data_IF_153060863874
#
_entry.id   IF_153060863874
#
_cell.length_a   1.000
_cell.length_b   1.000
_cell.length_c   1.000
_cell.angle_alpha   90.00
_cell.angle_beta   90.00
_cell.angle_gamma   90.00
#
_symmetry.space_group_name_H-M   'P 1'
#
loop_
_entity.id
_entity.type
_entity.pdbx_description
1 polymer ?
#
# COMPACT_ATOMS: atom_id res chain seq x y z
N UNK A 1 -13.59 5.41 -24.04
CA UNK A 1 -14.28 4.93 -23.24
C UNK A 1 -13.40 4.39 -21.85
N UNK A 2 -14.07 5.70 -20.75
CA UNK A 2 -13.28 6.25 -19.84
C UNK A 2 -14.10 5.24 -18.72
N UNK A 3 -14.98 4.31 -18.39
CA UNK A 3 -16.15 4.08 -17.50
C UNK A 3 -15.89 2.96 -16.81
N UNK A 4 -14.82 2.23 -17.01
CA UNK A 4 -14.19 0.87 -16.35
C UNK A 4 -13.46 0.79 -15.54
N UNK A 5 -12.17 1.84 -15.38
CA UNK A 5 -11.34 1.92 -14.11
C UNK A 5 -11.83 2.59 -13.30
N UNK A 6 -12.73 3.41 -12.92
CA UNK A 6 -12.97 4.32 -12.16
C UNK A 6 -13.80 3.46 -11.04
N UNK A 7 -15.04 2.35 -11.42
CA UNK A 7 -15.68 1.28 -10.74
C UNK A 7 -15.09 0.50 -9.95
N UNK A 8 -14.07 0.28 -10.88
CA UNK A 8 -12.68 -0.82 -10.18
C UNK A 8 -12.10 -0.48 -8.87
N UNK A 9 -11.62 1.33 -9.11
CA UNK A 9 -11.27 1.72 -8.00
C UNK A 9 -11.81 1.90 -6.70
N UNK A 10 -13.22 2.69 -6.79
CA UNK A 10 -14.69 2.74 -5.64
C UNK A 10 -14.86 1.65 -5.13
N UNK A 11 -14.62 0.19 -5.69
CA UNK A 11 -14.99 -1.02 -5.27
C UNK A 11 -14.04 -1.29 -4.63
N UNK A 12 -12.39 -1.33 -5.19
CA UNK A 12 -11.27 -1.45 -4.80
C UNK A 12 -11.49 -0.59 -2.74
N UNK A 13 -11.55 0.08 -2.93
CA UNK A 13 -11.49 1.12 -2.02
C UNK A 13 -12.38 0.85 -1.20
N UNK A 14 -13.75 0.66 -1.59
CA UNK A 14 -14.84 0.25 -0.06
C UNK A 14 -15.00 -1.06 0.07
N UNK A 15 -13.61 -2.34 -0.40
CA UNK A 15 -13.51 -3.35 0.19
C UNK A 15 -12.21 -3.24 1.09
N UNK A 16 -11.35 -2.51 0.75
CA UNK A 16 -10.20 -1.93 1.69
C UNK A 16 -10.97 -1.06 3.07
N UNK A 17 -11.90 -0.58 2.75
CA UNK A 17 -12.33 0.14 4.01
C UNK A 17 -13.17 -1.14 5.04
N UNK A 18 -13.76 -1.66 4.19
CA UNK A 18 -14.49 -3.02 5.04
C UNK A 18 -13.26 -4.18 5.81
N UNK A 19 -12.17 -4.38 5.08
CA UNK A 19 -11.17 -4.86 5.85
C UNK A 19 -10.55 -4.20 6.86
N UNK A 20 -10.23 -2.87 6.60
CA UNK A 20 -9.79 -2.22 7.47
C UNK A 20 -10.64 -1.94 8.77
N UNK A 21 -12.30 -1.59 8.75
CA UNK A 21 -13.06 -1.78 10.01
C UNK A 21 -13.22 -3.05 10.41
N UNK A 22 -13.29 -4.64 9.81
CA UNK A 22 -13.88 -5.22 10.56
C UNK A 22 -12.56 -6.33 10.63
N UNK A 23 -11.78 -6.06 9.92
CA UNK A 23 -10.72 -7.69 9.58
C UNK A 23 -11.11 -8.82 8.58
N UNK A 24 -12.14 -8.48 7.74
CA UNK A 24 -13.34 -9.89 7.15
C UNK A 24 -12.95 -9.24 5.71
N UNK A 25 -12.59 -10.07 4.82
CA UNK A 25 -12.76 -9.93 3.71
C UNK A 25 -13.69 -11.36 3.08
N UNK A 26 -14.67 -11.06 1.85
CA UNK A 26 -15.29 -12.33 1.00
C UNK A 26 -14.88 -12.85 -0.08
N UNK A 27 -13.61 -11.85 -1.04
CA UNK A 27 -12.88 -12.55 -2.20
C UNK A 27 -11.46 -13.40 -1.32
N UNK A 28 -10.75 -13.80 -2.59
CA UNK A 28 -9.90 -14.77 -1.89
C UNK A 28 -8.69 -13.91 -1.83
N UNK A 29 -7.89 -13.94 -0.82
CA UNK A 29 -6.58 -13.39 -0.66
C UNK A 29 -5.65 -12.77 -2.09
N UNK A 30 -5.46 -13.67 -2.76
CA UNK A 30 -5.24 -13.10 -4.36
C UNK A 30 -5.54 -12.46 -4.48
N UNK A 31 -6.70 -11.93 -4.96
CA UNK A 31 -7.62 -10.67 -5.45
C UNK A 31 -7.62 -9.89 -4.72
N UNK A 32 -7.30 -9.71 -3.28
CA UNK A 32 -7.50 -9.19 -2.43
C UNK A 32 -6.10 -8.07 -2.58
N UNK A 33 -4.89 -9.01 -2.47
CA UNK A 33 -3.28 -8.62 -2.58
C UNK A 33 -3.23 -7.79 -3.71
N UNK A 34 -3.88 -8.17 -4.67
CA UNK A 34 -3.49 -7.49 -6.08
C UNK A 34 -4.59 -6.21 -6.09
N UNK A 35 -5.32 -6.06 -5.41
CA UNK A 35 -5.93 -4.84 -5.34
C UNK A 35 -5.38 -3.86 -4.03
N UNK A 36 -4.37 -4.35 -3.07
CA UNK A 36 -3.72 -3.94 -2.42
C UNK A 36 -2.56 -3.04 -2.92
N UNK A 37 -1.98 -3.71 -3.82
CA UNK A 37 -0.87 -3.43 -4.98
C UNK A 37 -0.97 -2.21 -5.57
N UNK A 38 -2.14 -2.59 -5.95
CA UNK A 38 -2.56 -1.75 -7.17
C UNK A 38 -2.72 -0.32 -6.13
N UNK A 39 -3.45 -0.03 -5.11
CA UNK A 39 -3.91 1.02 -4.03
C UNK A 39 -2.61 1.23 -3.26
N UNK A 40 -1.40 0.39 -2.99
CA UNK A 40 -0.08 1.07 -2.27
C UNK A 40 0.58 2.12 -3.53
N UNK A 41 0.51 1.28 -5.17
CA UNK A 41 0.91 2.51 -6.03
C UNK A 41 0.38 3.42 -6.18
N UNK A 42 -0.40 3.66 -6.41
CA UNK A 42 -1.69 4.73 -5.93
C UNK A 42 -1.07 5.73 -5.01
N UNK A 43 -1.11 5.29 -3.71
CA UNK A 43 -1.24 6.05 -2.61
C UNK A 43 0.39 6.60 -2.70
N UNK A 44 1.23 5.78 -2.78
CA UNK A 44 2.93 6.37 -2.88
C UNK A 44 2.86 7.18 -4.15
N UNK A 45 2.14 7.20 -5.48
CA UNK A 45 2.72 8.27 -6.33
C UNK A 45 1.86 9.46 -6.09
N UNK A 46 0.76 9.48 -5.18
CA UNK A 46 0.12 10.94 -4.47
C UNK A 46 1.62 11.61 -3.82
N UNK A 47 2.39 11.29 -2.88
CA UNK A 47 3.28 11.96 -2.77
C UNK A 47 4.35 12.86 -3.03
N UNK A 48 5.00 13.93 -3.08
CA UNK A 48 5.80 14.52 -3.40
C UNK A 48 7.25 13.95 -4.39
N UNK A 49 7.47 12.60 -3.01
CA UNK A 49 9.21 12.25 -3.23
C UNK A 49 8.49 11.13 -4.64
N UNK A 50 7.77 11.17 -5.42
CA UNK A 50 7.42 10.28 -6.82
C UNK A 50 7.55 11.11 -7.42
N UNK A 51 7.55 12.30 -7.74
CA UNK A 51 7.95 13.34 -8.70
C UNK A 51 9.33 14.19 -8.50
N UNK A 52 10.08 13.41 -7.33
CA UNK A 52 11.87 13.94 -7.00
C UNK A 52 12.55 14.14 -7.64
N UNK A 53 13.78 14.24 -7.82
CA UNK A 53 15.02 13.28 -9.02
C UNK A 53 15.67 12.20 -8.03
N UNK A 54 15.89 11.54 -8.67
CA UNK A 54 16.79 10.34 -7.48
C UNK A 54 17.82 10.70 -6.45
N UNK A 55 18.55 12.13 -6.80
CA UNK A 55 19.11 12.11 -5.69
C UNK A 55 18.33 13.01 -4.67
N UNK A 56 17.54 13.46 -4.37
CA UNK A 56 16.63 14.17 -3.87
C UNK A 56 15.87 13.02 -2.86
N UNK A 57 15.31 11.90 -3.30
CA UNK A 57 14.88 10.35 -3.37
C UNK A 57 16.02 9.70 -2.30
N UNK A 58 16.89 9.37 -2.97
CA UNK A 58 18.03 8.79 -2.14
C UNK A 58 18.39 9.41 -0.95
N UNK A 59 18.26 10.94 -0.78
CA UNK A 59 18.54 11.70 0.54
C UNK A 59 17.35 11.89 1.68
N UNK A 60 15.84 11.47 0.98
CA UNK A 60 14.59 11.78 1.39
C UNK A 60 14.40 10.01 2.24
N UNK A 61 14.28 9.34 1.30
CA UNK A 61 13.84 7.38 1.51
C UNK A 61 15.46 6.59 1.52
N UNK A 62 16.49 7.08 1.53
CA UNK A 62 17.43 6.36 1.07
C UNK A 62 17.54 5.24 0.31
N UNK A 63 16.84 5.15 -0.91
CA UNK A 63 16.40 4.19 -2.00
C UNK A 63 15.80 5.44 -2.71
N UNK A 64 15.93 4.43 -4.30
CA UNK A 64 14.97 5.76 -5.33
C UNK A 64 13.80 5.27 -4.93
N UNK A 65 12.85 5.83 -5.57
CA UNK A 65 11.16 5.90 -5.12
C UNK A 65 10.60 4.23 -6.06
N UNK A 66 11.17 3.92 -6.84
CA UNK A 66 10.83 2.59 -8.19
C UNK A 66 11.56 1.65 -6.89
N UNK A 67 12.64 1.30 -6.61
CA UNK A 67 13.27 0.27 -5.71
C UNK A 67 12.30 0.23 -4.43
N UNK A 68 11.78 1.54 -3.72
CA UNK A 68 11.12 1.74 -2.62
C UNK A 68 9.54 1.07 -2.99
N UNK A 69 9.16 1.33 -3.87
CA UNK A 69 7.80 0.80 -4.78
C UNK A 69 7.56 -0.74 -4.72
N UNK A 70 9.17 -1.12 -5.19
CA UNK A 70 9.19 -2.81 -5.64
C UNK A 70 9.09 -3.55 -4.56
N UNK A 71 10.55 -2.68 -3.36
CA UNK A 71 10.50 -3.74 -2.15
C UNK A 71 8.72 -3.73 -1.37
N UNK A 72 8.20 -2.87 -1.46
CA UNK A 72 6.88 -2.88 -0.65
C UNK A 72 6.22 -4.43 -1.44
N UNK A 73 6.26 -3.52 -3.16
CA UNK A 73 5.01 -4.68 -3.62
C UNK A 73 4.89 -6.20 -3.39
N UNK A 74 6.81 -5.98 -3.46
CA UNK A 74 6.79 -7.80 -3.43
C UNK A 74 7.09 -8.19 -1.76
N UNK A 75 6.77 -7.47 -0.69
CA UNK A 75 6.88 -7.76 0.46
C UNK A 75 5.31 -7.97 0.96
N UNK A 76 3.99 -7.30 0.35
CA UNK A 76 3.21 -7.46 0.26
C UNK A 76 2.43 -8.52 -0.63
N UNK A 77 3.26 -8.75 -1.52
CA UNK A 77 2.80 -10.26 -2.40
C UNK A 77 3.75 -11.54 -2.23
N UNK A 78 4.13 -11.56 -0.56
CA UNK A 78 5.13 -12.04 -0.08
C UNK A 78 3.87 -13.08 0.79
N UNK A 79 2.93 -12.45 1.02
CA UNK A 79 1.85 -13.66 1.84
C UNK A 79 1.50 -14.15 1.20
N UNK A 80 1.81 -15.34 1.46
CA UNK A 80 1.17 -16.88 0.83
C UNK A 80 0.29 -17.59 2.04
N UNK A 81 0.46 -17.35 3.02
CA UNK A 81 -0.13 -18.09 3.78
C UNK A 81 -1.63 -17.41 4.19
N UNK A 82 -1.70 -16.14 3.34
CA UNK A 82 -3.07 -15.95 4.11
C UNK A 82 -3.11 -14.15 4.22
N UNK A 83 -3.87 -13.52 4.86
CA UNK A 83 -3.86 -11.95 5.53
C UNK A 83 -3.19 -12.09 6.63
N UNK A 84 -1.97 -11.71 7.04
CA UNK A 84 -1.46 -11.12 8.10
C UNK A 84 -2.37 -10.34 9.28
N UNK A 85 -2.16 -10.89 10.53
CA UNK A 85 -3.34 -10.28 11.33
C UNK A 85 -3.13 -8.78 11.41
N UNK A 86 -2.35 -8.42 11.13
CA UNK A 86 -2.17 -6.61 10.74
C UNK A 86 -2.86 -6.08 9.24
N UNK A 87 -2.95 -7.18 8.82
CA UNK A 87 -4.04 -6.79 7.48
C UNK A 87 -4.96 -5.52 7.48
N UNK A 88 -5.73 -5.55 8.66
CA UNK A 88 -6.36 -4.39 8.96
C UNK A 88 -6.07 -3.13 9.24
N UNK A 89 -4.88 -2.96 10.37
CA UNK A 89 -4.26 -2.00 10.16
C UNK A 89 -3.05 -1.14 9.05
N UNK A 90 -2.74 -2.12 8.18
CA UNK A 90 -2.61 -1.90 7.01
C UNK A 90 -2.90 -1.57 5.98
N UNK A 91 -4.57 -1.94 5.71
CA UNK A 91 -5.35 -1.32 4.99
C UNK A 91 -5.96 0.27 5.57
N UNK A 92 -6.24 0.76 7.64
CA UNK A 92 -6.41 1.72 7.70
C UNK A 92 -5.49 3.05 7.37
N UNK A 93 -3.94 2.60 7.17
CA UNK A 93 -2.49 3.31 6.98
C UNK A 93 -2.69 3.45 5.45
N UNK A 94 -3.46 3.01 4.93
CA UNK A 94 -3.36 3.18 3.29
C UNK A 94 -4.40 4.01 2.92
N UNK A 95 -5.58 3.64 3.56
CA UNK A 95 -6.59 4.79 3.28
C UNK A 95 -6.43 5.72 3.79
N UNK A 96 -5.39 6.20 4.60
CA UNK A 96 -5.54 7.29 5.48
C UNK A 96 -3.50 7.82 5.68
N UNK A 97 -3.32 7.50 4.33
CA UNK A 97 -1.46 7.55 3.92
C UNK A 97 -1.39 9.34 4.66
N UNK A 98 -2.15 10.09 3.38
CA UNK A 98 -1.72 11.26 3.97
C UNK A 98 -2.29 12.12 5.12
N UNK A 99 -2.78 11.29 5.50
CA UNK A 99 -3.25 12.14 6.90
C UNK A 99 -2.51 11.69 8.10
N UNK A 100 -1.79 10.68 7.77
CA UNK A 100 -1.21 9.49 9.57
C UNK A 100 0.45 10.27 8.84
N UNK A 101 0.80 10.19 7.60
CA UNK A 101 2.25 10.57 7.39
C UNK A 101 2.43 11.21 6.46
N UNK A 102 3.14 12.71 7.20
CA UNK A 102 3.13 13.37 5.72
C UNK A 102 4.52 13.26 4.63
N UNK A 103 5.06 12.37 5.16
CA UNK A 103 5.97 11.81 4.16
C UNK A 103 6.11 10.73 3.59
N UNK A 104 6.48 10.16 2.65
CA UNK A 104 7.03 8.94 2.34
C UNK A 104 7.70 8.14 2.42
N UNK A 105 8.69 8.19 3.44
CA UNK A 105 9.70 7.72 4.27
C UNK A 105 9.25 7.13 5.56
N UNK A 106 8.12 8.04 6.50
CA UNK A 106 7.78 7.56 7.65
C UNK A 106 6.23 6.08 7.13
N UNK A 107 5.98 6.72 6.09
CA UNK A 107 4.47 6.03 5.32
C UNK A 107 5.50 4.07 5.45
N UNK A 108 6.61 4.23 4.16
CA UNK A 108 7.55 3.25 3.88
C UNK A 108 7.84 2.40 5.33
N UNK A 109 8.61 2.91 6.21
CA UNK A 109 8.73 2.67 7.47
C UNK A 109 7.78 1.17 8.41
N UNK A 110 6.93 2.02 8.22
CA UNK A 110 5.58 1.78 8.73
C UNK A 110 4.76 0.32 8.28
N UNK A 111 4.79 1.20 7.04
CA UNK A 111 4.87 -0.73 5.99
C UNK A 111 5.35 -1.75 6.14
N UNK A 112 6.70 -1.67 5.89
CA UNK A 112 7.84 -2.61 6.03
C UNK A 112 7.63 -3.28 7.56
N UNK A 113 7.45 -2.46 8.90
CA UNK A 113 7.30 -2.97 10.05
C UNK A 113 6.35 -4.19 10.27
N UNK A 114 4.62 -3.74 9.35
CA UNK A 114 4.11 -5.16 9.04
C UNK A 114 4.20 -5.94 8.14
N UNK A 115 5.17 -5.70 7.26
CA UNK A 115 6.02 -6.83 6.43
C UNK A 115 7.05 -7.98 7.17
N UNK A 116 7.64 -7.48 8.09
CA UNK A 116 8.84 -7.44 8.46
C UNK A 116 8.50 -8.72 9.37
N UNK A 117 7.28 -7.91 10.46
CA UNK A 117 7.09 -8.57 11.88
C UNK A 117 5.98 -9.30 11.96
N UNK A 118 6.25 -10.56 11.09
CA UNK A 118 5.40 -11.67 10.70
C UNK A 118 6.49 -12.60 10.04
N UNK A 119 7.91 -13.00 10.63
CA UNK A 119 8.11 -14.26 10.17
C UNK A 119 9.07 -14.26 11.46
#
# INVERSE_FOLDING_TARGET
MESKHEVAEEETRALLEVVASTGKFWHHWDVLKSSLSYHLKQVLSEYPEANMTPEQQNSSLGETYPELVKRLDEALLSFVEGPPFTLQRFCEILLNAQSIYSNLSKLALALEKFTVSCF
#
